data_IF_724058524482
#
_entry.id   IF_724058524482
#
_cell.length_a   1.000
_cell.length_b   1.000
_cell.length_c   1.000
_cell.angle_alpha   90.00
_cell.angle_beta   90.00
_cell.angle_gamma   90.00
#
_symmetry.space_group_name_H-M   'P 1'
#
loop_
_entity.id
_entity.type
_entity.pdbx_description
1 polymer ?
#
# COMPACT_ATOMS: atom_id res chain seq x y z
N UNK A 1 -49.05 -2.75 -7.26
CA UNK A 1 -47.68 -3.11 -6.17
C UNK A 1 -46.59 -3.35 -7.47
N UNK A 2 -46.72 -3.33 -8.55
CA UNK A 2 -45.29 -3.44 -9.17
C UNK A 2 -44.63 -2.20 -8.90
N UNK A 3 -45.23 -1.22 -8.54
CA UNK A 3 -44.07 0.03 -8.70
C UNK A 3 -43.13 0.04 -8.04
N UNK A 4 -43.51 -0.90 -6.62
CA UNK A 4 -42.31 -0.94 -5.27
C UNK A 4 -41.17 -1.17 -6.02
N UNK A 5 -41.73 -3.03 -6.56
CA UNK A 5 -40.66 -3.82 -7.29
C UNK A 5 -39.81 -2.88 -8.01
N UNK A 6 -40.32 -2.01 -9.11
CA UNK A 6 -39.50 -1.32 -10.06
C UNK A 6 -38.24 -0.19 -9.26
N UNK A 7 -38.91 0.23 -8.23
CA UNK A 7 -37.96 1.02 -7.56
C UNK A 7 -36.92 0.27 -6.62
N UNK A 8 -37.31 -0.78 -6.09
CA UNK A 8 -35.98 -2.05 -5.69
C UNK A 8 -35.27 -1.93 -6.76
N UNK A 9 -35.40 -2.45 -8.06
CA UNK A 9 -34.58 -2.56 -8.96
C UNK A 9 -33.75 -1.50 -9.36
N UNK A 10 -34.15 -0.79 -8.84
CA UNK A 10 -33.45 0.49 -9.24
C UNK A 10 -32.71 0.66 -7.97
N UNK A 11 -32.84 0.74 -7.66
CA UNK A 11 -32.41 1.19 -6.17
C UNK A 11 -30.53 -0.19 -5.84
N UNK A 12 -30.98 -1.24 -6.48
CA UNK A 12 -30.02 -2.45 -6.37
C UNK A 12 -29.13 -2.51 -7.36
N UNK A 13 -29.16 -1.82 -8.65
CA UNK A 13 -27.74 -1.47 -9.85
C UNK A 13 -27.21 -0.79 -9.37
N UNK A 14 -25.84 -1.49 -9.34
CA UNK A 14 -24.29 -1.13 -9.12
C UNK A 14 -23.70 0.36 -10.17
N UNK A 15 -24.87 0.95 -11.04
CA UNK A 15 -24.55 2.15 -11.68
C UNK A 15 -24.83 3.54 -10.99
N UNK A 16 -26.07 3.00 -10.29
CA UNK A 16 -26.57 4.37 -9.43
C UNK A 16 -25.66 5.40 -8.79
N UNK A 17 -24.47 5.28 -7.85
CA UNK A 17 -23.27 6.01 -7.74
C UNK A 17 -22.92 6.66 -8.63
N UNK A 18 -22.48 6.41 -9.87
CA UNK A 18 -22.23 7.15 -10.83
C UNK A 18 -23.00 8.55 -11.41
N UNK A 19 -24.38 8.91 -11.43
CA UNK A 19 -24.89 9.23 -12.40
C UNK A 19 -25.76 10.27 -10.97
N UNK A 20 -25.51 9.64 -9.51
CA UNK A 20 -26.11 10.19 -8.63
C UNK A 20 -25.65 11.47 -8.06
N UNK A 21 -23.76 10.72 -7.94
CA UNK A 21 -22.91 12.10 -7.62
C UNK A 21 -22.50 12.45 -8.89
N UNK A 22 -22.89 12.36 -9.85
CA UNK A 22 -22.94 13.26 -11.33
C UNK A 22 -23.54 14.24 -11.10
N UNK A 23 -24.68 14.09 -10.83
CA UNK A 23 -25.96 14.99 -10.75
C UNK A 23 -25.82 15.86 -9.71
N UNK A 24 -25.37 15.68 -8.65
CA UNK A 24 -24.71 16.22 -7.38
C UNK A 24 -23.67 17.25 -7.61
N UNK A 25 -22.67 16.85 -8.33
CA UNK A 25 -21.79 17.34 -8.43
C UNK A 25 -22.22 18.85 -9.14
N UNK A 26 -22.86 17.89 -10.77
CA UNK A 26 -23.67 19.52 -11.15
C UNK A 26 -24.20 20.26 -10.91
N UNK A 27 -25.00 19.61 -9.61
CA UNK A 27 -25.92 20.59 -8.56
C UNK A 27 -25.84 21.91 -8.03
N UNK A 28 -24.30 21.36 -7.11
CA UNK A 28 -23.51 21.82 -6.21
C UNK A 28 -22.80 23.04 -7.51
N UNK A 29 -22.03 22.60 -8.24
CA UNK A 29 -21.39 23.31 -9.53
C UNK A 29 -22.08 24.40 -10.11
N UNK A 30 -23.39 24.34 -10.11
CA UNK A 30 -24.44 25.31 -10.75
C UNK A 30 -24.83 25.95 -9.46
N UNK A 31 -25.01 26.02 -8.20
CA UNK A 31 -24.97 26.83 -7.31
C UNK A 31 -23.94 27.34 -7.05
N UNK A 32 -22.98 26.79 -6.97
CA UNK A 32 -21.57 27.92 -7.24
C UNK A 32 -21.43 28.56 -8.01
N UNK A 33 -21.50 28.30 -9.18
CA UNK A 33 -21.75 29.08 -10.53
C UNK A 33 -22.80 29.97 -10.54
N UNK A 34 -23.99 30.73 -9.79
CA UNK A 34 -24.96 30.78 -9.20
C UNK A 34 -24.53 32.26 -8.28
N UNK A 35 -23.77 31.54 -7.15
CA UNK A 35 -23.14 32.23 -6.14
C UNK A 35 -22.26 33.27 -6.45
N UNK A 36 -21.52 33.03 -7.38
CA UNK A 36 -20.33 33.42 -8.31
C UNK A 36 -21.12 34.67 -8.89
N UNK A 37 -21.85 34.88 -9.70
CA UNK A 37 -22.45 35.18 -10.77
C UNK A 37 -23.22 36.41 -10.30
N UNK A 38 -23.89 36.39 -8.70
CA UNK A 38 -24.45 37.04 -8.38
C UNK A 38 -23.88 38.15 -7.05
N UNK A 39 -22.39 37.96 -7.01
CA UNK A 39 -21.72 38.22 -6.43
C UNK A 39 -21.11 39.62 -5.88
N UNK A 40 -22.25 40.82 -5.86
CA UNK A 40 -21.75 42.11 -5.38
C UNK A 40 -20.57 41.95 -4.09
N UNK A 41 -19.19 42.05 -3.98
CA UNK A 41 -18.28 42.02 -3.51
C UNK A 41 -18.06 41.97 -1.70
N UNK A 42 -19.32 40.97 -1.22
CA UNK A 42 -19.12 40.97 0.37
C UNK A 42 -19.93 39.49 0.91
N UNK A 43 -19.27 38.23 -0.07
CA UNK A 43 -19.63 37.05 -0.19
C UNK A 43 -18.58 35.97 0.02
N UNK A 44 -17.24 36.80 -0.02
CA UNK A 44 -15.74 35.63 0.50
C UNK A 44 -16.02 34.45 1.47
N UNK A 45 -16.95 35.01 2.39
CA UNK A 45 -16.96 34.54 3.85
C UNK A 45 -18.64 33.62 3.41
N UNK A 46 -19.31 33.61 2.79
CA UNK A 46 -20.40 32.52 2.67
C UNK A 46 -19.84 31.78 1.82
N UNK A 47 -19.06 32.04 0.75
CA UNK A 47 -18.55 30.72 0.10
C UNK A 47 -18.11 29.38 0.88
N UNK A 48 -16.96 29.97 1.68
CA UNK A 48 -15.68 29.09 2.78
C UNK A 48 -17.03 28.56 3.55
N UNK A 49 -17.85 28.97 4.45
CA UNK A 49 -19.08 27.89 5.10
C UNK A 49 -19.68 26.82 4.30
N UNK A 50 -19.64 27.01 3.07
CA UNK A 50 -20.53 26.10 2.09
C UNK A 50 -19.53 25.22 1.87
N UNK A 51 -18.50 25.28 1.98
CA UNK A 51 -17.25 24.39 1.07
C UNK A 51 -16.65 23.45 2.75
N UNK A 52 -16.75 24.25 4.23
CA UNK A 52 -16.59 23.85 5.13
C UNK A 52 -17.69 22.91 5.40
N UNK A 53 -19.03 23.35 5.16
CA UNK A 53 -20.86 22.91 5.56
C UNK A 53 -20.21 21.22 4.72
N UNK A 54 -19.76 21.40 3.24
CA UNK A 54 -19.48 20.18 2.35
C UNK A 54 -18.87 19.47 2.40
N UNK A 55 -17.42 19.86 2.78
CA UNK A 55 -16.26 18.88 3.47
C UNK A 55 -16.92 18.25 5.25
N UNK A 56 -17.75 18.49 5.54
CA UNK A 56 -18.36 18.26 6.95
C UNK A 56 -19.22 16.58 6.75
N UNK A 57 -19.69 17.22 5.45
CA UNK A 57 -20.73 16.18 4.87
C UNK A 57 -20.45 15.62 4.27
N UNK A 58 -19.06 15.69 3.64
CA UNK A 58 -18.15 14.68 2.62
C UNK A 58 -17.82 13.45 3.57
N UNK A 59 -16.74 14.11 4.64
CA UNK A 59 -16.76 13.34 6.11
C UNK A 59 -17.42 12.27 6.83
N UNK A 60 -18.64 12.92 6.95
CA UNK A 60 -19.69 12.53 7.35
C UNK A 60 -20.02 11.27 6.32
N UNK A 61 -20.34 11.60 5.43
CA UNK A 61 -20.83 10.56 4.29
C UNK A 61 -19.63 8.97 4.35
N UNK A 62 -18.36 9.43 4.55
CA UNK A 62 -17.56 8.23 4.67
C UNK A 62 -17.16 7.69 5.92
N UNK A 63 -17.44 7.93 6.68
CA UNK A 63 -18.26 7.30 8.54
C UNK A 63 -19.06 6.45 8.08
N UNK A 64 -19.96 6.60 7.67
CA UNK A 64 -21.20 5.84 7.53
C UNK A 64 -21.29 5.00 7.31
N UNK A 65 -20.31 4.84 5.74
CA UNK A 65 -19.75 3.76 5.13
C UNK A 65 -18.50 2.67 5.55
N UNK A 66 -17.72 2.99 6.92
CA UNK A 66 -17.24 2.32 7.23
C UNK A 66 -17.48 2.24 8.91
N UNK A 67 -18.52 2.57 9.24
CA UNK A 67 -19.22 2.55 10.81
C UNK A 67 -20.29 0.88 10.99
N UNK A 68 -20.08 -0.16 10.59
CA UNK A 68 -20.09 -0.72 11.41
C UNK A 68 -19.34 -1.49 12.56
N UNK A 69 -17.97 -0.65 12.87
CA UNK A 69 -17.38 -0.58 14.23
C UNK A 69 -17.13 0.50 15.01
N UNK A 70 -18.22 1.55 15.39
CA UNK A 70 -18.23 2.86 15.56
C UNK A 70 -18.68 3.03 16.72
N UNK A 71 -18.66 1.68 17.39
CA UNK A 71 -19.79 2.47 19.12
C UNK A 71 -18.53 2.67 19.85
N UNK A 72 -17.19 3.43 19.65
CA UNK A 72 -16.24 3.29 20.63
C UNK A 72 -15.14 4.93 19.98
N UNK A 73 -16.13 5.98 20.26
CA UNK A 73 -15.20 7.67 19.84
C UNK A 73 -15.94 8.24 20.45
N UNK A 74 -16.26 8.03 21.93
CA UNK A 74 -16.53 8.64 23.28
C UNK A 74 -15.34 9.12 24.01
N UNK A 75 -14.29 8.26 23.61
CA UNK A 75 -13.41 8.37 24.74
C UNK A 75 -12.37 8.23 24.13
N UNK A 76 -11.58 8.98 23.27
CA UNK A 76 -9.84 8.93 22.64
C UNK A 76 -9.68 10.03 22.33
N UNK A 77 -10.28 11.21 23.30
CA UNK A 77 -9.02 12.26 23.12
C UNK A 77 -7.90 12.47 23.20
N UNK A 78 -6.80 12.97 22.37
CA UNK A 78 -5.28 12.90 22.64
C UNK A 78 -4.82 11.41 22.19
N UNK A 79 -3.89 11.35 21.12
CA UNK A 79 -2.35 10.27 21.04
C UNK A 79 -2.94 9.46 19.83
N UNK A 80 -2.92 9.64 18.86
CA UNK A 80 -2.77 8.56 17.54
C UNK A 80 -2.67 9.43 16.08
N UNK A 81 -1.76 9.83 15.98
CA UNK A 81 -0.82 10.29 14.65
C UNK A 81 -0.79 8.47 13.98
N UNK A 82 -1.79 7.80 13.56
CA UNK A 82 -1.47 6.50 13.09
C UNK A 82 -0.86 6.50 11.88
N UNK A 83 -0.34 5.52 11.41
CA UNK A 83 0.80 5.67 10.17
C UNK A 83 -0.45 4.98 9.05
N UNK A 84 -1.25 6.21 8.13
CA UNK A 84 -1.46 6.03 7.14
C UNK A 84 -0.19 5.68 5.96
N UNK A 85 0.64 5.56 6.33
CA UNK A 85 1.84 5.17 4.84
C UNK A 85 2.34 3.50 5.23
N UNK A 86 1.89 2.94 6.30
CA UNK A 86 2.94 1.46 6.39
C UNK A 86 1.50 0.64 5.60
N UNK A 87 0.84 0.89 5.20
CA UNK A 87 -0.45 -0.06 4.24
C UNK A 87 0.28 -0.13 2.63
N UNK A 88 0.69 0.90 2.00
CA UNK A 88 1.59 0.22 0.53
C UNK A 88 2.93 -0.01 0.72
N UNK A 89 3.36 0.01 1.65
CA UNK A 89 4.90 -0.64 1.66
C UNK A 89 4.87 -2.57 1.96
N UNK A 90 3.65 -2.86 2.53
CA UNK A 90 3.14 -4.10 2.84
C UNK A 90 2.13 -4.76 1.89
N UNK A 91 1.45 -4.09 1.37
CA UNK A 91 1.31 -4.76 -0.26
C UNK A 91 2.26 -4.82 -1.25
N UNK A 92 3.27 -4.38 -1.72
CA UNK A 92 3.85 -5.01 -2.11
C UNK A 92 4.78 -6.17 -1.54
N UNK A 93 4.69 -6.29 -0.83
CA UNK A 93 5.13 -7.84 -0.52
C UNK A 93 3.85 -8.79 -0.95
N UNK A 94 3.01 -8.67 -1.65
CA UNK A 94 2.22 -9.51 -1.74
C UNK A 94 2.46 -9.30 -3.54
N UNK A 95 2.67 -8.79 -4.40
CA UNK A 95 2.82 -8.56 -5.76
C UNK A 95 4.10 -9.42 -6.36
N UNK A 96 5.12 -9.62 -4.95
CA UNK A 96 6.17 -10.65 -5.23
C UNK A 96 7.08 -10.22 -6.22
N UNK A 97 7.72 -8.99 -6.00
CA UNK A 97 8.75 -8.24 -6.70
C UNK A 97 9.86 -8.41 -5.82
N UNK A 98 10.22 -8.59 -4.95
CA UNK A 98 11.75 -8.85 -4.05
C UNK A 98 11.85 -10.52 -3.64
N UNK A 99 12.88 -10.85 -3.47
CA UNK A 99 13.64 -11.88 -3.65
C UNK A 99 13.37 -12.48 -1.59
N UNK A 100 13.61 -13.74 -1.68
CA UNK A 100 13.20 -14.97 -0.54
C UNK A 100 13.86 -14.38 0.86
N UNK A 101 14.80 -13.56 0.54
CA UNK A 101 15.17 -12.64 2.03
C UNK A 101 14.07 -11.50 2.53
N UNK A 102 13.56 -10.75 1.49
CA UNK A 102 12.63 -9.23 1.12
C UNK A 102 11.41 -10.13 1.70
N UNK A 103 11.29 -11.14 0.99
CA UNK A 103 9.86 -12.17 1.76
C UNK A 103 9.80 -12.69 3.24
N UNK A 104 10.76 -12.80 3.66
CA UNK A 104 10.83 -13.38 4.93
C UNK A 104 10.62 -12.16 6.20
N UNK A 105 10.92 -11.20 5.70
CA UNK A 105 10.51 -9.61 6.55
C UNK A 105 9.08 -9.34 6.17
N UNK A 106 8.67 -9.53 5.01
CA UNK A 106 7.26 -9.06 4.56
C UNK A 106 6.04 -9.89 5.62
N UNK A 107 6.58 -11.23 5.45
CA UNK A 107 5.22 -12.36 6.43
C UNK A 107 5.38 -11.16 7.80
N UNK A 108 6.33 -10.94 8.59
CA UNK A 108 6.71 -10.51 9.86
C UNK A 108 5.71 -8.90 9.59
N UNK A 109 6.14 -8.24 8.66
CA UNK A 109 5.42 -6.91 8.74
C UNK A 109 3.80 -7.09 7.93
N UNK A 110 3.74 -7.86 7.60
CA UNK A 110 1.72 -8.45 6.83
C UNK A 110 1.22 -9.11 8.13
N UNK A 111 1.82 -9.38 8.83
CA UNK A 111 1.33 -10.41 10.10
C UNK A 111 1.44 -9.36 11.74
N UNK A 112 1.96 -9.11 11.27
CA UNK A 112 2.64 -7.92 12.97
C UNK A 112 1.76 -7.40 13.32
N UNK A 113 0.32 -7.10 12.61
CA UNK A 113 -0.64 -6.66 13.61
C UNK A 113 -2.36 -7.09 12.99
N UNK A 114 -3.50 -6.51 13.38
CA UNK A 114 -4.63 -7.15 12.90
C UNK A 114 -5.07 -6.03 11.71
N UNK A 115 -4.41 -5.12 11.65
CA UNK A 115 -5.23 -3.87 10.81
C UNK A 115 -4.66 -4.27 9.46
N UNK A 116 -2.82 -4.72 9.26
CA UNK A 116 -2.12 -5.30 8.28
C UNK A 116 -2.79 -6.46 7.61
N UNK A 117 -2.90 -7.33 8.47
CA UNK A 117 -3.44 -8.38 7.90
C UNK A 117 -5.15 -8.49 7.31
N UNK A 118 -6.16 -7.17 8.07
CA UNK A 118 -7.00 -6.94 7.29
C UNK A 118 -7.21 -6.26 6.09
N UNK A 119 -6.06 -5.42 6.32
CA UNK A 119 -5.52 -4.84 5.26
C UNK A 119 -5.29 -6.00 3.46
N UNK A 120 -4.26 -6.79 4.00
CA UNK A 120 -3.84 -7.65 2.79
C UNK A 120 -5.17 -8.83 2.26
N UNK A 121 -5.98 -8.96 3.35
CA UNK A 121 -7.25 -9.87 2.76
C UNK A 121 -8.02 -8.98 1.95
N UNK A 122 -8.32 -7.79 2.25
CA UNK A 122 -9.39 -7.04 1.73
C UNK A 122 -8.54 -6.19 0.41
N UNK A 123 -7.34 -6.44 0.29
CA UNK A 123 -6.25 -6.66 -0.96
C UNK A 123 -6.35 -7.86 -1.68
N UNK A 124 -6.47 -8.44 -1.63
CA UNK A 124 -6.35 -10.16 -2.23
C UNK A 124 -7.79 -10.13 -2.24
N UNK A 125 -9.07 -9.96 -2.29
CA UNK A 125 -10.24 -9.88 -2.44
C UNK A 125 -10.80 -8.68 -3.53
N UNK A 126 -10.18 -7.58 -3.59
CA UNK A 126 -9.76 -6.47 -4.66
C UNK A 126 -9.25 -7.41 -5.83
N UNK A 127 -8.16 -8.26 -5.59
CA UNK A 127 -7.34 -8.25 -6.78
C UNK A 127 -8.29 -9.78 -7.54
N UNK A 128 -8.99 -10.34 -7.08
CA UNK A 128 -9.87 -11.54 -7.22
C UNK A 128 -10.96 -10.84 -8.10
N UNK A 129 -11.75 -9.92 -7.55
CA UNK A 129 -12.42 -9.15 -8.37
C UNK A 129 -12.32 -8.75 -9.67
N UNK A 130 -11.09 -7.92 -9.48
CA UNK A 130 -9.89 -7.59 -10.55
C UNK A 130 -10.17 -8.72 -12.10
N UNK A 131 -9.59 -10.14 -11.15
CA UNK A 131 -9.23 -10.59 -12.04
C UNK A 131 -10.85 -11.71 -12.58
N UNK A 132 -11.63 -11.88 -11.86
CA UNK A 132 -13.31 -12.02 -12.54
C UNK A 132 -13.87 -11.24 -13.52
N UNK A 133 -13.63 -10.34 -13.18
CA UNK A 133 -13.99 -8.99 -14.13
C UNK A 133 -13.41 -9.01 -15.87
N UNK A 134 -12.77 -9.86 -15.99
CA UNK A 134 -11.67 -9.98 -16.99
C UNK A 134 -12.37 -11.50 -17.39
N UNK A 135 -12.86 -12.05 -17.24
CA UNK A 135 -13.74 -13.58 -17.31
C UNK A 135 -12.60 -14.63 -17.30
N UNK A 136 -13.02 -16.01 -18.05
CA UNK A 136 -12.11 -16.55 -17.78
C UNK A 136 -10.43 -16.89 -18.99
N UNK A 137 -10.02 -17.40 -18.51
CA UNK A 137 -8.39 -17.57 -19.18
C UNK A 137 -8.90 -17.29 -20.58
N UNK A 138 -9.55 -18.03 -21.57
CA UNK A 138 -9.92 -18.38 -22.77
C UNK A 138 -10.01 -17.22 -23.65
N UNK A 139 -10.98 -16.44 -22.33
CA UNK A 139 -11.39 -14.75 -23.07
C UNK A 139 -10.37 -13.79 -23.08
N UNK A 140 -9.64 -13.91 -21.22
CA UNK A 140 -8.98 -13.40 -21.23
C UNK A 140 -7.13 -12.79 -21.82
N UNK A 141 -7.38 -13.82 -22.89
CA UNK A 141 -6.01 -14.15 -23.61
C UNK A 141 -6.19 -13.58 -24.79
N UNK A 142 -7.54 -13.01 -25.29
CA UNK A 142 -7.80 -12.92 -26.25
C UNK A 142 -7.53 -10.93 -26.39
N UNK A 143 -7.19 -10.78 -25.43
CA UNK A 143 -7.31 -9.50 -24.61
C UNK A 143 -5.47 -9.61 -23.59
N UNK A 144 -4.64 -9.98 -24.20
CA UNK A 144 -3.47 -10.52 -23.57
C UNK A 144 -2.29 -9.35 -22.99
N UNK A 145 -2.99 -8.43 -22.07
CA UNK A 145 -1.86 -7.36 -21.74
C UNK A 145 -0.83 -7.82 -21.14
N UNK A 146 0.33 -7.24 -20.71
CA UNK A 146 1.31 -7.58 -19.43
C UNK A 146 1.17 -7.26 -17.79
N UNK A 147 -0.20 -6.37 -17.97
CA UNK A 147 -0.53 -5.99 -16.93
C UNK A 147 -1.90 -7.56 -16.14
N UNK A 148 -2.53 -7.67 -16.82
CA UNK A 148 -3.65 -8.96 -16.50
C UNK A 148 -2.64 -10.02 -16.24
N UNK A 149 -1.34 -10.45 -16.93
CA UNK A 149 -0.43 -11.89 -17.16
C UNK A 149 0.33 -11.47 -15.40
N UNK A 150 0.53 -9.95 -15.15
CA UNK A 150 1.37 -9.92 -13.87
C UNK A 150 0.04 -10.18 -12.91
N UNK A 151 -1.16 -9.57 -13.16
CA UNK A 151 -1.88 -9.30 -11.98
C UNK A 151 -2.59 -11.67 -12.03
N UNK A 152 -2.52 -11.99 -13.09
CA UNK A 152 -2.87 -13.62 -12.79
C UNK A 152 -1.59 -13.95 -11.50
N UNK A 153 -0.18 -13.92 -12.25
CA UNK A 153 1.11 -14.22 -11.63
C UNK A 153 0.95 -14.40 -10.07
N UNK A 154 0.41 -13.23 -9.82
CA UNK A 154 0.47 -12.25 -8.23
C UNK A 154 -0.37 -13.27 -7.34
N UNK A 155 -1.52 -13.64 -8.35
CA UNK A 155 -2.94 -14.67 -7.50
C UNK A 155 -2.47 -15.85 -7.56
N UNK A 156 -2.01 -16.64 -8.38
CA UNK A 156 -1.55 -17.56 -8.66
C UNK A 156 -0.26 -18.09 -7.45
N UNK A 157 0.35 -17.24 -7.20
CA UNK A 157 1.48 -17.86 -6.18
C UNK A 157 1.31 -17.65 -4.90
N UNK A 158 0.07 -17.05 -4.39
CA UNK A 158 -0.97 -16.99 -3.35
C UNK A 158 0.27 -17.25 -1.94
N UNK A 159 0.84 -16.17 -1.76
CA UNK A 159 2.37 -17.26 -1.00
C UNK A 159 2.17 -17.25 0.65
N UNK A 160 1.17 -16.76 0.93
CA UNK A 160 0.54 -16.65 2.47
C UNK A 160 -0.78 -16.95 2.66
N UNK A 161 -1.48 -17.59 1.50
CA UNK A 161 -3.02 -17.75 1.58
C UNK A 161 -3.70 -17.53 1.31
N UNK A 162 -3.84 -15.98 1.11
CA UNK A 162 -4.72 -14.53 1.31
C UNK A 162 -6.03 -15.21 0.11
N UNK A 163 -5.14 -15.42 -1.11
CA UNK A 163 -6.56 -15.74 -2.19
C UNK A 163 -7.08 -17.09 -1.75
N UNK A 164 -6.19 -18.47 -1.58
CA UNK A 164 -7.53 -18.58 -0.87
C UNK A 164 -8.17 -19.00 0.07
N UNK A 165 -7.79 -17.89 1.00
CA UNK A 165 -8.68 -17.85 2.16
C UNK A 165 -9.80 -16.74 1.63
N UNK A 166 -9.71 -15.89 1.05
CA UNK A 166 -10.68 -15.59 0.52
C UNK A 166 -11.55 -16.05 -0.34
N UNK A 167 -11.52 -17.01 -1.57
CA UNK A 167 -11.90 -17.46 -2.16
C UNK A 167 -12.85 -18.49 -1.63
N UNK A 168 -12.08 -19.10 -0.27
CA UNK A 168 -12.85 -20.19 0.63
C UNK A 168 -14.28 -19.25 1.61
N UNK A 169 -13.62 -18.29 1.21
CA UNK A 169 -14.54 -17.52 2.65
C UNK A 169 -16.15 -16.72 1.99
N UNK A 170 -15.31 -16.33 0.78
CA UNK A 170 -16.18 -15.46 0.27
C UNK A 170 -16.88 -15.83 -0.60
N UNK A 171 -16.75 -17.28 -1.73
CA UNK A 171 -16.62 -17.63 -2.64
C UNK A 171 -17.62 -18.74 -2.79
N UNK A 172 -17.36 -19.61 -1.06
CA UNK A 172 -17.79 -20.78 -1.14
C UNK A 172 -16.61 -21.59 -1.59
N UNK A 173 -15.60 -21.47 -2.00
CA UNK A 173 -15.15 -22.21 -2.94
C UNK A 173 -14.22 -23.55 -2.12
N UNK A 174 -13.96 -24.45 -2.78
CA UNK A 174 -13.08 -25.71 -2.44
C UNK A 174 -11.84 -26.10 -3.37
N UNK A 175 -11.05 -26.79 -2.69
CA UNK A 175 -9.76 -27.24 -3.75
C UNK A 175 -10.11 -27.81 -4.85
N UNK A 176 -11.25 -29.13 -4.76
CA UNK A 176 -11.69 -29.26 -5.63
C UNK A 176 -12.80 -28.43 -6.97
N UNK A 177 -13.44 -27.56 -6.21
CA UNK A 177 -14.59 -26.94 -6.89
C UNK A 177 -14.73 -25.54 -7.11
N UNK A 178 -14.28 -24.30 -7.86
CA UNK A 178 -14.46 -23.04 -7.71
C UNK A 178 -14.31 -22.11 -8.95
N UNK A 179 -14.92 -21.95 -9.11
CA UNK A 179 -15.55 -21.17 -10.47
C UNK A 179 -14.41 -19.69 -10.67
N UNK A 180 -13.37 -19.14 -9.35
CA UNK A 180 -12.86 -18.28 -9.99
C UNK A 180 -11.32 -19.42 -10.83
N UNK A 181 -11.46 -20.10 -10.65
CA UNK A 181 -10.33 -20.96 -11.17
C UNK A 181 -10.08 -21.37 -12.82
N UNK A 182 -11.64 -20.97 -13.65
CA UNK A 182 -11.33 -20.67 -14.76
C UNK A 182 -10.24 -19.61 -15.42
N UNK A 183 -10.21 -18.22 -14.69
CA UNK A 183 -9.17 -17.58 -14.78
C UNK A 183 -8.01 -17.40 -14.73
N UNK A 184 -7.97 -18.66 -14.08
CA UNK A 184 -6.39 -18.82 -13.61
C UNK A 184 -5.59 -19.98 -14.47
N UNK A 185 -4.32 -19.59 -14.83
CA UNK A 185 -3.68 -20.80 -15.50
C UNK A 185 -3.24 -22.13 -14.85
N UNK A 186 -2.54 -21.46 -13.65
CA UNK A 186 -2.60 -22.90 -12.65
C UNK A 186 -3.32 -22.41 -10.87
N UNK A 187 -3.58 -23.52 -10.81
CA UNK A 187 -4.69 -24.03 -9.49
C UNK A 187 -3.53 -24.78 -8.39
N UNK A 188 -2.83 -25.22 -8.51
CA UNK A 188 -2.51 -26.25 -7.65
C UNK A 188 -1.66 -25.23 -6.51
N UNK A 189 -1.12 -24.41 -6.46
CA UNK A 189 -0.56 -23.99 -5.00
C UNK A 189 -2.18 -23.16 -4.30
N UNK A 190 -3.11 -22.78 -4.75
CA UNK A 190 -4.30 -22.08 -4.47
C UNK A 190 -4.72 -23.30 -3.71
N UNK A 191 -4.90 -24.43 -4.00
CA UNK A 191 -5.53 -25.62 -3.88
C UNK A 191 -4.68 -26.28 -3.04
N UNK A 192 -3.64 -26.45 -2.69
CA UNK A 192 -2.36 -26.69 -1.59
C UNK A 192 -3.07 -25.59 -0.36
N UNK A 193 -2.84 -24.63 -0.92
CA UNK A 193 -3.29 -23.32 0.64
C UNK A 193 -4.70 -23.42 1.11
N UNK A 194 -5.12 -23.79 0.47
CA UNK A 194 -6.71 -23.82 0.73
C UNK A 194 -6.79 -25.70 1.81
N UNK A 195 -6.31 -26.39 1.53
CA UNK A 195 -6.05 -27.55 2.27
C UNK A 195 -5.24 -27.58 3.34
N UNK A 196 -4.20 -26.83 3.50
CA UNK A 196 -3.52 -26.55 4.49
C UNK A 196 -3.68 -25.45 5.52
N UNK A 197 -5.18 -24.74 5.15
CA UNK A 197 -5.47 -23.31 5.74
C UNK A 197 -4.31 -22.58 5.91
N UNK A 198 -3.28 -22.38 4.88
CA UNK A 198 -2.28 -21.57 5.14
C UNK A 198 -2.23 -20.46 5.75
N UNK A 199 -3.47 -19.58 5.27
CA UNK A 199 -3.77 -18.16 5.92
C UNK A 199 -4.04 -18.43 7.60
N UNK A 200 -4.54 -19.28 7.62
CA UNK A 200 -5.30 -19.29 9.46
C UNK A 200 -4.10 -19.82 10.45
N UNK A 201 -3.10 -20.58 9.79
CA UNK A 201 -2.15 -21.25 10.44
C UNK A 201 -1.46 -19.99 11.17
N UNK A 202 -0.99 -19.21 9.65
CA UNK A 202 -0.47 -17.96 10.16
C UNK A 202 -1.04 -16.89 10.82
N UNK A 203 -2.07 -16.46 10.72
CA UNK A 203 -2.84 -15.76 11.71
C UNK A 203 -2.46 -16.50 13.09
N UNK A 204 -3.08 -17.51 13.74
CA UNK A 204 -2.57 -18.44 14.94
C UNK A 204 -1.53 -18.31 15.23
N UNK A 205 -0.33 -18.54 14.39
CA UNK A 205 0.73 -17.69 14.87
C UNK A 205 1.40 -16.70 15.20
N UNK A 206 0.35 -15.53 14.60
CA UNK A 206 0.94 -14.42 14.89
C UNK A 206 -0.02 -13.64 15.52
N UNK A 207 -1.18 -13.92 15.97
CA UNK A 207 -2.38 -13.07 16.58
C UNK A 207 -2.00 -12.62 18.05
N UNK A 208 -1.57 -14.29 18.64
CA UNK A 208 -0.89 -13.62 19.81
C UNK A 208 0.02 -12.67 20.14
N UNK A 209 0.83 -12.16 19.17
CA UNK A 209 1.81 -10.92 19.01
C UNK A 209 1.18 -9.35 18.97
N UNK A 210 0.10 -9.50 18.09
CA UNK A 210 -0.66 -8.38 18.23
C UNK A 210 -0.82 -7.06 19.44
N UNK A 211 -1.05 -7.91 20.60
CA UNK A 211 -1.20 -7.10 22.07
C UNK A 211 0.02 -7.04 22.49
N UNK A 212 0.96 -7.63 22.29
CA UNK A 212 2.06 -7.18 22.96
C UNK A 212 2.53 -6.12 23.06
N UNK A 213 2.81 -5.37 24.13
CA UNK A 213 3.80 -4.42 24.57
C UNK A 213 4.64 -3.77 23.25
N UNK A 214 4.34 -2.45 22.34
CA UNK A 214 5.60 -2.45 21.78
C UNK A 214 6.63 -2.39 22.70
N UNK A 215 8.14 -2.91 22.39
CA UNK A 215 9.40 -2.83 23.25
C UNK A 215 9.60 -1.45 23.20
N UNK A 216 9.96 -0.53 24.66
CA UNK A 216 9.69 0.61 24.35
C UNK A 216 11.07 1.26 23.24
N UNK A 217 11.52 0.71 22.24
CA UNK A 217 12.56 0.71 21.66
C UNK A 217 11.74 1.43 20.38
N UNK A 218 10.42 1.28 20.26
CA UNK A 218 9.80 1.65 18.85
C UNK A 218 9.17 2.69 18.95
N UNK A 219 8.44 2.95 20.74
CA UNK A 219 8.19 4.55 20.97
C UNK A 219 9.26 5.38 20.26
N UNK A 220 10.84 5.32 20.79
CA UNK A 220 11.84 6.09 20.30
C UNK A 220 11.86 6.36 19.08
N UNK A 221 11.60 5.47 17.89
CA UNK A 221 11.62 5.32 16.32
C UNK A 221 10.80 6.32 15.89
N UNK A 222 9.05 6.77 16.47
CA UNK A 222 8.52 7.35 16.05
C UNK A 222 8.52 8.60 16.28
N UNK A 223 9.53 9.18 17.56
CA UNK A 223 9.57 10.32 18.13
C UNK A 223 11.39 11.31 17.71
N UNK A 224 12.06 10.12 16.69
CA UNK A 224 13.53 9.98 17.46
C UNK A 224 14.52 9.82 16.51
N UNK A 225 14.66 9.58 15.28
CA UNK A 225 15.06 10.39 14.20
C UNK A 225 16.06 11.60 13.71
N UNK A 226 15.26 12.40 14.20
CA UNK A 226 15.72 13.77 13.89
C UNK A 226 15.85 14.66 15.67
N UNK A 227 16.16 13.63 16.60
CA UNK A 227 16.25 14.70 18.09
C UNK A 227 17.35 13.47 18.79
N UNK A 228 18.47 13.17 18.36
CA UNK A 228 19.37 12.07 18.57
C UNK A 228 20.76 12.40 18.43
N UNK A 229 21.34 13.57 17.70
CA UNK A 229 22.37 13.68 17.60
C UNK A 229 22.68 14.63 19.15
N UNK A 230 23.53 14.20 20.06
CA UNK A 230 24.08 14.46 21.41
C UNK A 230 24.73 15.80 20.96
N UNK A 231 24.25 16.96 21.74
CA UNK A 231 25.25 18.33 21.80
C UNK A 231 26.59 17.55 21.92
N UNK A 232 27.53 17.99 21.39
CA UNK A 232 28.73 17.51 21.32
C UNK A 232 29.62 18.50 22.43
N UNK A 233 29.10 18.36 23.46
CA UNK A 233 30.15 18.93 24.42
C UNK A 233 31.67 19.10 24.47
N UNK A 234 32.29 19.92 24.47
CA UNK A 234 33.91 20.17 24.35
C UNK A 234 34.06 19.21 25.75
N UNK A 235 34.44 18.14 25.78
CA UNK A 235 34.98 17.79 27.29
C UNK A 235 36.53 18.11 27.32
N UNK A 236 37.22 19.38 27.78
CA UNK A 236 38.75 19.66 27.89
C UNK A 236 39.42 18.97 28.94
N UNK A 237 39.79 17.49 28.24
CA UNK A 237 40.66 17.00 28.75
C UNK A 237 41.72 16.58 27.21
N UNK A 238 43.27 17.08 27.57
CA UNK A 238 43.82 16.97 25.92
C UNK A 238 44.24 15.43 26.36
N UNK A 239 43.52 14.74 25.47
CA UNK A 239 43.77 12.79 24.94
C UNK A 239 44.74 13.33 24.12
N UNK A 240 45.89 12.54 25.13
CA UNK A 240 46.99 11.66 23.98
C UNK A 240 47.03 11.15 23.01
N UNK A 241 46.32 10.91 22.34
CA UNK A 241 46.35 10.49 21.23
C UNK A 241 47.69 10.41 20.21
N UNK A 242 48.59 9.38 20.39
CA UNK A 242 49.60 9.12 19.30
C UNK A 242 49.62 9.09 18.13
N UNK A 243 49.40 10.48 17.15
CA UNK A 243 49.34 10.25 16.13
C UNK A 243 50.11 9.33 14.93
N UNK A 244 50.23 8.37 14.69
CA UNK A 244 51.09 7.91 13.76
C UNK A 244 52.08 8.85 12.51
N UNK A 245 53.11 9.27 13.18
CA UNK A 245 53.62 10.35 12.16
C UNK A 245 53.87 9.70 10.67
N UNK A 246 53.47 10.79 9.70
CA UNK A 246 52.83 11.01 8.02
C UNK A 246 54.73 10.34 7.73
N UNK A 247 55.33 9.53 8.71
CA UNK A 247 56.70 8.59 8.41
C UNK A 247 56.70 7.62 7.26
N UNK A 248 55.28 6.96 7.22
CA UNK A 248 55.45 5.91 6.11
C UNK A 248 54.47 6.17 4.77
N UNK A 249 54.53 7.35 4.53
CA UNK A 249 53.55 7.74 3.27
C UNK A 249 55.27 7.64 2.03
N UNK A 250 54.94 6.43 1.55
CA UNK A 250 55.79 6.78 0.16
C UNK A 250 55.68 7.95 -0.94
N UNK A 251 56.60 8.75 -1.28
CA UNK A 251 56.32 10.02 -1.89
C UNK A 251 56.16 9.27 -3.30
N UNK A 252 54.64 9.37 -3.68
CA UNK A 252 54.29 9.82 -4.99
C UNK A 252 54.92 10.37 -6.01
N UNK A 253 55.83 10.71 -6.85
CA UNK A 253 56.43 11.13 -7.59
C UNK A 253 55.53 11.07 -8.57
N UNK A 254 54.48 12.32 -8.85
CA UNK A 254 53.90 12.83 -10.09
C UNK A 254 54.22 14.32 -10.80
N UNK A 255 55.47 14.26 -11.07
CA UNK A 255 56.96 15.32 -11.41
C UNK A 255 57.56 14.87 -12.22
N UNK A 256 57.53 13.64 -13.11
CA UNK A 256 58.37 13.31 -13.89
C UNK A 256 58.00 14.12 -15.51
N UNK A 257 58.10 14.56 -16.05
CA UNK A 257 57.85 15.15 -17.38
C UNK A 257 58.40 14.19 -18.43
N UNK A 258 57.19 13.83 -19.31
CA UNK A 258 57.09 12.72 -20.37
C UNK A 258 58.36 12.82 -21.16
N UNK A 259 58.80 12.21 -21.49
CA UNK A 259 60.16 11.67 -22.61
C UNK A 259 59.86 12.24 -24.11
N UNK A 260 60.74 13.39 -24.79
CA UNK A 260 60.14 13.49 -26.00
C UNK A 260 60.64 12.27 -27.17
N UNK A 261 59.72 12.69 -27.67
CA UNK A 261 59.39 11.59 -29.14
C UNK A 261 60.53 11.21 -29.73
N UNK A 262 61.06 10.30 -30.10
CA UNK A 262 61.78 9.67 -31.20
C UNK A 262 61.62 9.89 -32.69
N UNK A 263 62.78 10.46 -33.43
CA UNK A 263 62.13 10.29 -34.96
C UNK A 263 61.76 9.06 -35.66
N UNK A 264 61.11 9.24 -36.71
CA UNK A 264 60.56 7.84 -37.65
C UNK A 264 61.87 7.43 -38.12
N UNK A 265 62.01 6.12 -38.00
CA UNK A 265 62.59 5.30 -39.16
C UNK A 265 62.20 4.60 -39.77
N UNK A 266 62.24 4.38 -41.36
CA UNK A 266 60.94 3.52 -42.21
C UNK A 266 61.33 1.99 -42.51
N UNK A 267 60.13 1.47 -42.60
CA UNK A 267 59.99 -0.23 -42.89
C UNK A 267 60.85 -0.41 -43.74
N UNK A 268 61.56 -2.05 -42.94
CA UNK A 268 62.07 -2.95 -43.62
C UNK A 268 61.48 -4.15 -44.82
N UNK A 269 61.67 -3.53 -45.84
CA UNK A 269 60.97 -4.99 -46.83
C UNK A 269 62.11 -6.54 -46.28
#
# INVERSE_FOLDING_TARGET
>A
MSWVSSLDHIWRSATFPMWLTLAAAGFFGVILLITLLRAEKSVANGALTVITLLAIAVAAASTIRGFDSGNRLASADARSAQPVVAAPAALACIDDLAGDAVLNACEKVLFGSADSAAAAVAYAASQITRLASLGDIATAERNTSPELQALRRAVERDRYGLMAYVLTVRDHCTPASCAAFSSLGTTQQIASNMDEHLYENLITRYAPSWNAPAPAIAAAAGAGVLGALPPSVPTGKPTNAQFPSAANTPPISIMTPEPAPKPSAAAAA
#
